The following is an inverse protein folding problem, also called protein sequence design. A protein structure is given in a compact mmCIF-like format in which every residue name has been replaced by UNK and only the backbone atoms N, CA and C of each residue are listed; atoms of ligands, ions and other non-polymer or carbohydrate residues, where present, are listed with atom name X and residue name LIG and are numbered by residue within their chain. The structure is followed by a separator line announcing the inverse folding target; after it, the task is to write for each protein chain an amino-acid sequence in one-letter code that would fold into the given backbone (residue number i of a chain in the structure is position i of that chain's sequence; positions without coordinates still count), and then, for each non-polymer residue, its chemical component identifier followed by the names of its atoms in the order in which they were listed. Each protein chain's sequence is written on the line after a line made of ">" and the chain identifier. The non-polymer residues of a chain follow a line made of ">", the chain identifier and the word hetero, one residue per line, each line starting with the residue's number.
data_IF_855486767835
#
_entry.id   IF_855486767835
#
_cell.length_a   1.000
_cell.length_b   1.000
_cell.length_c   1.000
_cell.angle_alpha   90.00
_cell.angle_beta   90.00
_cell.angle_gamma   90.00
#
_symmetry.space_group_name_H-M   'P 1'
#
loop_
_entity.id
_entity.type
_entity.pdbx_description
1 polymer ?
#
# COMPACT_ATOMS: atom_id res chain seq x y z
N UNK A 1 6.44 -10.16 12.60
CA UNK A 1 5.36 -9.91 13.12
C UNK A 1 4.46 -10.93 12.29
N UNK A 2 3.09 -10.84 12.74
CA UNK A 2 1.92 -11.59 11.70
C UNK A 2 1.34 -11.54 10.62
N UNK A 3 1.73 -9.85 9.92
CA UNK A 3 1.83 -9.94 9.16
C UNK A 3 3.51 -10.71 7.61
N UNK A 4 4.37 -10.69 8.13
CA UNK A 4 5.40 -11.30 7.93
C UNK A 4 4.91 -12.87 7.86
N UNK A 5 4.95 -13.12 9.01
CA UNK A 5 4.27 -14.48 8.82
C UNK A 5 2.80 -14.82 8.00
N UNK A 6 2.38 -14.36 8.00
CA UNK A 6 1.42 -14.29 6.48
C UNK A 6 2.12 -14.21 5.01
N UNK A 7 2.91 -13.09 4.99
CA UNK A 7 3.95 -13.35 3.86
C UNK A 7 4.53 -14.46 3.58
N UNK A 8 5.16 -15.07 4.46
CA UNK A 8 5.63 -16.34 4.60
C UNK A 8 5.04 -17.85 4.03
N UNK A 9 4.04 -17.86 4.56
CA UNK A 9 3.14 -18.80 4.34
C UNK A 9 2.33 -18.92 3.10
N UNK A 10 2.13 -17.50 2.91
CA UNK A 10 1.85 -17.28 1.01
C UNK A 10 2.94 -17.78 0.26
N UNK A 11 4.13 -17.72 0.54
CA UNK A 11 5.37 -17.79 -0.37
C UNK A 11 5.83 -19.53 -0.32
N UNK A 12 5.43 -19.80 0.86
CA UNK A 12 5.53 -21.34 1.21
C UNK A 12 5.07 -22.13 0.69
N UNK A 13 3.86 -21.80 0.69
CA UNK A 13 2.65 -22.38 -0.37
C UNK A 13 2.24 -22.15 -1.37
N UNK A 14 3.47 -21.35 -2.18
CA UNK A 14 3.02 -20.90 -3.54
C UNK A 14 3.03 -22.30 -4.34
N UNK A 15 3.93 -23.29 -4.63
CA UNK A 15 3.68 -24.57 -5.26
C UNK A 15 2.04 -25.17 -4.96
N UNK A 16 1.94 -25.44 -3.43
CA UNK A 16 0.71 -26.08 -3.07
C UNK A 16 -0.61 -25.16 -3.54
N UNK A 17 -0.48 -23.81 -3.84
CA UNK A 17 -1.71 -23.21 -4.10
C UNK A 17 -1.60 -22.53 -5.36
N UNK A 18 -0.61 -23.19 -6.34
CA UNK A 18 -0.57 -22.45 -7.66
C UNK A 18 -0.54 -21.36 -8.02
N UNK A 19 0.12 -20.09 -6.93
CA UNK A 19 0.90 -19.36 -7.02
C UNK A 19 2.38 -18.92 -7.79
N UNK A 20 1.87 -17.87 -8.13
CA UNK A 20 3.76 -17.44 -8.76
C UNK A 20 4.04 -16.79 -7.28
N UNK A 21 5.57 -16.88 -7.12
CA UNK A 21 5.79 -16.67 -5.76
C UNK A 21 6.72 -15.29 -5.98
N UNK A 22 6.80 -14.66 -7.59
CA UNK A 22 7.64 -13.49 -8.10
C UNK A 22 6.03 -12.36 -7.91
N UNK A 23 5.13 -12.97 -7.43
CA UNK A 23 4.12 -12.40 -8.03
C UNK A 23 2.85 -12.05 -6.80
N UNK A 24 3.18 -11.84 -5.68
CA UNK A 24 2.91 -11.67 -4.69
C UNK A 24 2.38 -10.30 -4.16
N UNK A 25 1.09 -9.56 -3.66
CA UNK A 25 1.32 -8.63 -3.20
C UNK A 25 0.45 -8.57 -2.19
N UNK A 26 0.72 -7.12 -1.06
CA UNK A 26 -0.47 -6.41 -0.35
C UNK A 26 -0.89 -5.85 -0.13
N UNK A 27 -2.27 -5.86 0.67
CA UNK A 27 -3.11 -4.82 0.12
C UNK A 27 -3.53 -4.50 1.51
N UNK A 28 -3.79 -3.01 2.03
CA UNK A 28 -4.08 -2.12 3.22
C UNK A 28 -4.99 -0.88 2.86
N UNK A 29 -5.95 -0.92 3.53
CA UNK A 29 -6.79 0.34 3.76
C UNK A 29 -6.66 1.02 5.29
N UNK A 30 -6.17 2.24 5.37
CA UNK A 30 -6.39 2.88 6.33
C UNK A 30 -5.18 2.65 7.15
N UNK A 31 -5.32 2.38 8.50
CA UNK A 31 -4.16 2.10 9.53
C UNK A 31 -3.52 0.34 9.00
N UNK A 32 -4.51 -0.45 8.47
CA UNK A 32 -3.87 -1.52 7.79
C UNK A 32 -3.22 -0.83 6.44
N UNK A 33 -3.46 -0.13 5.84
CA UNK A 33 -2.40 0.72 4.85
C UNK A 33 -0.90 0.96 5.84
N UNK A 34 -0.82 1.04 6.82
CA UNK A 34 0.01 1.52 7.34
C UNK A 34 1.11 0.19 7.60
N UNK A 35 0.22 -0.87 8.41
CA UNK A 35 0.86 -2.31 8.17
C UNK A 35 1.51 -2.63 7.16
N UNK A 36 0.62 -2.48 5.88
CA UNK A 36 1.18 -2.97 4.48
C UNK A 36 2.38 -2.13 3.86
N UNK A 37 2.13 -0.61 3.93
CA UNK A 37 3.55 -0.25 3.86
C UNK A 37 4.55 -0.37 4.52
N UNK A 38 4.57 -0.58 6.09
CA UNK A 38 5.54 -0.98 7.01
C UNK A 38 6.09 -2.65 6.41
N UNK A 39 5.32 -3.37 6.09
CA UNK A 39 5.56 -4.80 5.44
C UNK A 39 6.52 -4.26 4.37
N UNK A 40 6.20 -3.31 3.59
CA UNK A 40 6.84 -3.36 2.02
C UNK A 40 8.07 -2.16 2.39
N UNK A 41 8.46 -1.80 3.33
CA UNK A 41 9.76 -0.80 3.80
C UNK A 41 10.49 -1.46 4.45
N UNK A 42 10.31 -2.32 5.50
CA UNK A 42 11.17 -2.91 6.64
C UNK A 42 11.22 -4.63 6.39
N UNK A 43 10.19 -5.10 5.45
CA UNK A 43 10.54 -6.49 5.80
C UNK A 43 12.28 -6.99 4.84
N UNK A 44 12.46 -8.03 5.23
CA UNK A 44 13.75 -8.12 4.64
C UNK A 44 13.30 -9.13 3.27
N UNK A 45 14.19 -8.93 2.05
CA UNK A 45 13.40 -9.36 0.64
C UNK A 45 12.61 -10.50 0.19
N UNK A 46 12.89 -12.12 1.72
CA UNK A 46 12.42 -12.81 1.58
C UNK A 46 10.89 -13.04 1.71
N UNK A 47 10.98 -12.29 2.56
CA UNK A 47 8.97 -11.72 3.18
C UNK A 47 8.88 -10.08 2.20
N UNK A 48 9.37 -9.97 1.67
CA UNK A 48 9.03 -8.04 0.56
C UNK A 48 8.04 -8.64 0.26
N UNK A 49 6.79 -7.85 -0.14
CA UNK A 49 5.74 -8.52 -1.35
C UNK A 49 6.31 -7.67 -2.86
N UNK A 50 5.65 -8.69 -3.88
CA UNK A 50 6.48 -7.46 -4.97
C UNK A 50 5.30 -6.56 -5.72
N UNK A 51 4.38 -6.43 -4.66
CA UNK A 51 3.24 -4.75 -5.30
C UNK A 51 2.98 -4.43 -3.79
N UNK A 52 2.19 -3.55 -4.00
CA UNK A 52 1.55 -2.82 -2.70
C UNK A 52 0.29 -2.28 -3.33
N UNK A 53 -0.64 -2.34 -2.29
CA UNK A 53 -2.18 -1.74 -3.18
C UNK A 53 -2.36 -0.93 -1.64
N UNK A 54 -2.84 0.18 -1.90
CA UNK A 54 -3.08 1.13 -0.31
C UNK A 54 -4.47 1.87 -0.65
N UNK A 55 -5.14 1.66 0.13
CA UNK A 55 -6.71 2.50 -0.22
C UNK A 55 -6.35 3.37 1.28
N UNK A 56 -6.31 4.72 0.98
CA UNK A 56 -6.11 5.56 2.08
C UNK A 56 -5.59 5.35 3.20
N UNK A 57 -3.80 5.29 3.05
CA UNK A 57 -3.76 4.31 3.96
C UNK A 57 -3.02 5.70 5.22
N UNK A 58 -2.55 5.32 5.97
CA UNK A 58 -2.33 6.11 6.64
C UNK A 58 -0.45 5.40 6.77
N UNK A 59 0.43 6.37 6.61
CA UNK A 59 1.91 6.53 6.11
C UNK A 59 2.56 7.32 6.88
N UNK A 60 2.57 8.14 7.37
CA UNK A 60 3.45 9.04 8.62
C UNK A 60 2.88 9.25 9.83
N UNK A 61 3.98 8.63 11.24
CA UNK A 61 3.54 9.08 12.21
C UNK A 61 4.07 10.28 12.74
N UNK A 62 3.82 11.19 11.54
CA UNK A 62 4.08 12.96 11.82
C UNK A 62 3.07 13.78 12.71
N UNK A 63 3.14 13.88 13.64
CA UNK A 63 2.02 14.44 14.58
C UNK A 63 0.97 15.74 13.86
N UNK A 64 1.67 16.58 12.69
CA UNK A 64 1.40 17.31 12.02
C UNK A 64 0.34 16.97 11.01
N UNK A 65 0.50 15.80 10.18
CA UNK A 65 -0.77 15.16 9.75
C UNK A 65 -0.91 13.55 9.25
N UNK A 66 -0.57 13.10 10.39
CA UNK A 66 -0.84 11.62 10.65
C UNK A 66 -2.49 11.48 11.17
N UNK A 67 -2.86 10.07 11.32
CA UNK A 67 -4.24 10.21 11.94
C UNK A 67 -3.90 9.42 13.46
N UNK A 68 -4.03 10.50 14.29
CA UNK A 68 -3.50 10.42 15.65
C UNK A 68 -3.85 9.07 16.79
N UNK A 69 -4.82 8.60 16.39
CA UNK A 69 -5.44 7.40 16.55
C UNK A 69 -4.96 6.02 16.58
N UNK A 70 -3.90 6.04 15.15
CA UNK A 70 -3.42 5.00 14.53
C UNK A 70 -1.84 5.39 15.23
N UNK A 71 -1.15 6.68 15.29
CA UNK A 71 -0.26 6.45 16.19
C UNK A 71 0.02 6.17 17.15
N UNK A 72 -1.13 6.51 18.08
CA UNK A 72 -1.01 6.14 19.85
C UNK A 72 -1.24 4.84 20.10
N UNK A 73 -2.25 4.15 19.28
CA UNK A 73 -2.54 2.76 19.24
C UNK A 73 -0.82 2.21 18.60
N UNK A 74 -0.45 2.26 18.03
CA UNK A 74 0.90 1.46 17.60
C UNK A 74 1.98 2.45 18.41
N UNK A 75 2.51 3.25 18.68
CA UNK A 75 3.28 3.88 19.33
C UNK A 75 3.36 4.08 21.06
N UNK A 76 1.98 4.66 20.91
CA UNK A 76 2.25 5.35 22.32
C UNK A 76 1.93 6.66 22.29
N UNK A 77 1.00 7.53 23.03
CA UNK A 77 0.63 8.69 23.14
C UNK A 77 2.49 9.85 23.54
N UNK A 78 3.35 9.21 23.63
CA UNK A 78 4.63 9.78 24.72
C UNK A 78 6.07 9.43 23.30
N UNK A 79 5.71 8.48 22.38
CA UNK A 79 6.41 8.19 21.33
C UNK A 79 7.92 9.11 21.38
N UNK A 80 8.60 8.28 20.90
CA UNK A 80 10.35 9.03 20.98
C UNK A 80 10.07 9.82 19.11
N UNK A 81 10.64 10.76 19.21
CA UNK A 81 10.97 11.34 17.41
C UNK A 81 11.77 10.65 16.37
N UNK A 82 12.75 9.61 17.44
CA UNK A 82 13.24 8.23 16.33
C UNK A 82 12.16 7.02 16.19
N UNK A 83 11.17 6.82 16.90
CA UNK A 83 9.90 5.76 16.67
C UNK A 83 9.39 6.49 16.04
N UNK A 84 9.04 7.78 16.16
CA UNK A 84 7.69 8.55 14.82
C UNK A 84 8.19 8.32 13.27
N UNK A 85 10.02 8.59 13.61
CA UNK A 85 10.63 8.33 12.45
C UNK A 85 10.98 6.95 11.44
N UNK A 86 10.92 6.33 12.53
CA UNK A 86 11.02 4.77 11.96
C UNK A 86 10.12 3.95 11.50
N UNK A 87 8.71 4.76 12.09
CA UNK A 87 7.01 4.22 11.35
C UNK A 87 6.71 5.13 10.61
N UNK A 88 7.09 6.25 10.02
CA UNK A 88 7.26 7.23 9.03
C UNK A 88 7.35 6.76 7.78
N UNK A 89 6.55 5.69 7.12
CA UNK A 89 7.06 5.11 6.02
C UNK A 89 7.44 5.87 4.92
N UNK A 90 7.34 6.93 4.76
CA UNK A 90 7.73 7.79 3.84
C UNK A 90 9.04 7.86 3.79
N UNK A 91 9.80 7.73 5.21
CA UNK A 91 11.13 7.92 5.59
C UNK A 91 12.16 6.76 5.18
N UNK A 92 11.09 5.42 5.45
CA UNK A 92 11.84 4.56 5.00
C UNK A 92 11.74 3.65 3.71
N UNK A 93 11.33 4.26 2.68
CA UNK A 93 11.49 4.13 1.20
C UNK A 93 12.96 4.25 0.68
N UNK A 94 13.45 2.52 0.12
CA UNK A 94 14.33 2.56 -0.68
C UNK A 94 14.28 2.11 -1.96
N UNK A 95 15.36 1.53 -2.86
CA UNK A 95 15.07 1.54 -4.28
C UNK A 95 14.71 -0.22 -4.64
N UNK A 96 14.86 -0.80 -3.43
CA UNK A 96 14.13 -2.53 -3.16
C UNK A 96 12.58 -2.08 -2.90
N UNK A 97 12.07 -0.72 -2.20
CA UNK A 97 10.65 -0.84 -1.87
C UNK A 97 9.94 -1.35 -3.17
N UNK A 98 8.52 -2.19 -3.34
CA UNK A 98 7.70 -2.33 -4.26
C UNK A 98 7.22 -1.26 -4.56
N UNK A 99 6.59 -1.25 -6.06
CA UNK A 99 5.50 -0.62 -6.62
C UNK A 99 4.61 -0.76 -5.58
N UNK A 100 3.71 0.72 -6.20
CA UNK A 100 2.30 0.75 -4.99
C UNK A 100 1.31 1.56 -6.14
N UNK A 101 0.38 1.04 -5.96
CA UNK A 101 -1.02 1.71 -6.44
C UNK A 101 -1.62 2.28 -4.69
N UNK A 102 -1.95 3.60 -4.95
CA UNK A 102 -2.21 3.89 -3.60
C UNK A 102 -3.70 5.20 -4.41
N UNK A 103 -4.56 5.43 -3.33
CA UNK A 103 -5.85 5.99 -3.62
C UNK A 103 -6.48 6.87 -2.41
N UNK A 104 -7.02 8.07 -2.17
CA UNK A 104 -7.50 8.68 -1.52
C UNK A 104 -8.57 9.56 -2.23
N UNK A 105 -9.41 10.12 -1.34
CA UNK A 105 -9.97 10.98 -1.59
C UNK A 105 -9.58 12.60 -1.10
N UNK A 106 -10.24 13.89 -2.38
CA UNK A 106 -9.54 15.00 -1.48
C UNK A 106 -10.18 15.34 -0.05
N UNK A 107 -11.35 15.12 0.13
CA UNK A 107 -12.23 15.50 0.84
C UNK A 107 -12.04 14.62 2.42
N UNK A 108 -10.68 13.75 2.29
CA UNK A 108 -10.71 12.48 3.96
C UNK A 108 -10.22 13.55 4.83
N UNK A 109 -10.92 13.65 5.68
CA UNK A 109 -10.69 14.29 7.09
C UNK A 109 -9.98 13.42 8.15
N UNK A 110 -9.97 11.94 7.88
CA UNK A 110 -9.86 10.91 8.54
C UNK A 110 -8.26 11.07 8.43
N UNK A 111 -7.88 10.75 7.36
CA UNK A 111 -6.34 10.45 6.95
C UNK A 111 -5.97 11.49 5.91
N UNK A 112 -5.37 12.60 6.09
CA UNK A 112 -5.01 14.15 5.37
C UNK A 112 -4.37 12.88 3.83
N UNK A 113 -4.51 13.12 3.12
CA UNK A 113 -3.87 12.73 1.38
C UNK A 113 -2.35 13.15 0.86
N UNK A 114 -2.19 14.08 2.05
CA UNK A 114 -0.50 14.34 2.19
C UNK A 114 -0.04 13.40 2.58
N UNK A 115 0.11 12.52 3.32
CA UNK A 115 -0.10 10.31 3.54
C UNK A 115 0.23 10.17 2.35
N UNK A 116 -0.36 10.18 1.37
CA UNK A 116 -0.13 9.44 -0.14
C UNK A 116 0.53 10.12 -0.56
N UNK A 117 0.52 11.60 -1.18
CA UNK A 117 1.22 12.53 -1.79
C UNK A 117 2.95 12.54 -1.34
N UNK A 118 3.14 12.18 -0.03
CA UNK A 118 4.64 12.36 0.52
C UNK A 118 5.37 10.71 0.16
N UNK A 119 4.25 10.09 0.33
CA UNK A 119 4.56 8.25 -0.21
C UNK A 119 5.25 8.13 -1.02
N UNK A 120 4.26 8.59 -2.40
CA UNK A 120 4.48 9.02 -3.81
C UNK A 120 5.94 9.74 -4.06
N UNK A 121 6.23 10.16 -3.70
CA UNK A 121 7.18 11.31 -3.49
C UNK A 121 8.02 10.85 -3.11
N UNK A 122 8.48 10.37 -2.52
CA UNK A 122 9.53 9.50 -1.66
C UNK A 122 9.76 8.46 -2.68
N UNK A 123 8.65 7.56 -2.99
CA UNK A 123 8.86 6.12 -3.94
C UNK A 123 9.79 6.89 -5.46
N UNK A 124 8.69 7.39 -6.22
CA UNK A 124 9.30 8.13 -6.85
C UNK A 124 10.75 9.14 -7.09
N UNK A 125 10.88 9.59 -6.36
CA UNK A 125 12.63 10.23 -5.71
C UNK A 125 13.55 8.81 -6.03
N UNK A 126 12.96 7.25 -5.64
CA UNK A 126 14.07 6.30 -5.49
C UNK A 126 13.89 5.84 -6.81
N UNK A 127 13.18 6.16 -7.91
CA UNK A 127 12.61 5.07 -8.67
C UNK A 127 11.95 3.83 -8.77
N UNK A 128 11.26 4.14 -8.05
CA UNK A 128 10.04 2.91 -7.76
C UNK A 128 9.03 3.47 -8.32
N UNK A 129 8.37 2.63 -9.43
CA UNK A 129 7.39 2.85 -10.39
C UNK A 129 5.68 2.72 -9.31
N UNK A 130 5.13 3.88 -9.35
CA UNK A 130 4.01 3.79 -8.62
C UNK A 130 3.12 4.85 -8.81
N UNK A 131 2.13 4.68 -8.99
CA UNK A 131 0.71 5.80 -9.18
C UNK A 131 0.08 5.44 -7.78
N UNK A 132 -0.52 7.82 -7.94
CA UNK A 132 -1.85 8.11 -6.96
C UNK A 132 -2.69 8.51 -7.79
N UNK A 133 -3.66 8.09 -6.89
CA UNK A 133 -5.21 8.84 -7.38
C UNK A 133 -5.76 9.48 -6.58
N UNK A 134 -5.97 10.74 -6.27
CA UNK A 134 -6.81 11.45 -5.58
C UNK A 134 -8.36 11.88 -5.97
N UNK A 135 -9.49 10.99 -5.41
CA UNK A 135 -10.45 11.57 -5.93
C UNK A 135 -11.57 12.91 -5.41
N UNK A 136 -11.65 13.55 -5.92
CA UNK A 136 -13.01 15.21 -5.58
C UNK A 136 -13.02 14.73 -4.16
N UNK A 137 -14.15 13.59 -4.15
CA UNK A 137 -14.66 13.60 -2.87
C UNK A 137 -14.69 11.28 -2.85
N UNK A 138 -15.67 11.81 -1.29
CA UNK A 138 -15.71 9.90 -1.14
C UNK A 138 -15.26 10.07 0.49
N UNK A 139 -14.90 11.51 1.09
CA UNK A 139 -14.29 10.76 2.84
C UNK A 139 -13.35 9.84 2.55
N UNK A 140 -13.47 9.11 4.14
CA UNK A 140 -12.86 8.25 4.26
C UNK A 140 -13.47 6.57 4.54
N UNK A 141 -12.95 5.65 4.12
CA UNK A 141 -13.33 4.34 4.38
C UNK A 141 -14.21 3.77 3.27
N UNK A 142 -14.19 4.35 2.36
CA UNK A 142 -15.27 3.51 1.00
C UNK A 142 -15.13 2.52 0.35
N UNK A 143 -13.68 2.05 0.25
CA UNK A 143 -12.91 0.96 -0.14
C UNK A 143 -13.78 0.23 -1.42
N UNK A 144 -15.08 -0.85 -1.28
CA UNK A 144 -15.70 -1.05 -2.49
C UNK A 144 -16.94 -1.24 -2.75
N UNK A 145 -17.50 0.16 -1.88
CA UNK A 145 -18.68 0.19 -1.03
C UNK A 145 -19.69 0.60 -2.99
N UNK A 146 -20.71 0.38 -2.68
CA UNK A 146 -21.68 0.48 -3.92
C UNK A 146 -21.99 2.09 -3.94
N UNK A 147 -21.89 3.10 -2.41
CA UNK A 147 -22.02 4.58 -3.01
C UNK A 147 -21.02 5.08 -2.63
N UNK A 148 -19.50 5.12 -3.17
CA UNK A 148 -18.02 5.39 -3.82
C UNK A 148 -18.62 6.04 -4.75
N UNK A 149 -18.53 7.09 -5.20
CA UNK A 149 -18.81 7.90 -6.80
C UNK A 149 -17.65 7.33 -7.67
N UNK A 150 -16.71 6.96 -7.56
CA UNK A 150 -16.01 7.06 -8.39
C UNK A 150 -15.14 5.62 -8.59
N UNK A 151 -15.54 4.23 -7.92
CA UNK A 151 -15.76 3.37 -7.65
C UNK A 151 -15.22 2.04 -8.71
N UNK A 152 -16.52 2.65 -10.13
CA UNK A 152 -15.86 1.82 -11.23
C UNK A 152 -14.12 2.24 -11.63
N UNK A 153 -14.12 3.66 -11.72
CA UNK A 153 -12.92 4.36 -12.30
C UNK A 153 -11.63 3.72 -11.65
N UNK A 154 -11.98 3.64 -9.88
CA UNK A 154 -10.97 3.38 -9.20
C UNK A 154 -10.75 1.75 -9.27
N UNK A 155 -11.62 1.05 -9.19
CA UNK A 155 -11.07 -0.03 -10.50
C UNK A 155 -10.98 -0.76 -11.58
N UNK A 156 -11.32 0.17 -12.37
CA UNK A 156 -10.75 -0.05 -13.58
C UNK A 156 -9.39 0.40 -13.76
N UNK A 157 -8.33 1.72 -12.80
CA UNK A 157 -7.15 1.89 -12.85
C UNK A 157 -6.27 1.17 -11.98
N UNK A 158 -7.42 0.20 -11.44
CA UNK A 158 -6.68 -1.04 -9.93
C UNK A 158 -6.24 -2.25 -11.37
N UNK A 159 -6.76 -2.56 -11.95
CA UNK A 159 -7.25 -3.48 -12.94
C UNK A 159 -6.09 -3.32 -13.79
N UNK A 160 -5.98 -1.81 -14.71
CA UNK A 160 -4.63 -1.71 -15.50
C UNK A 160 -3.57 -1.82 -14.97
N UNK A 161 -3.63 -1.02 -13.66
CA UNK A 161 -2.16 -0.73 -13.16
C UNK A 161 -1.39 -2.41 -12.91
N UNK A 162 -2.59 -3.23 -12.64
CA UNK A 162 -1.91 -4.97 -12.14
C UNK A 162 -1.61 -5.53 -13.20
N UNK A 163 -2.03 -5.17 -14.86
CA UNK A 163 -2.04 -5.42 -15.61
C UNK A 163 -1.02 -5.02 -16.40
N UNK A 164 -0.26 -3.96 -16.39
CA UNK A 164 0.58 -3.53 -16.60
C UNK A 164 1.88 -3.50 -15.49
N UNK A 165 2.88 -4.43 -15.05
CA UNK A 165 3.36 -5.10 -15.06
C UNK A 165 3.49 -7.18 -14.67
N UNK A 166 1.95 -7.36 -15.09
CA UNK A 166 2.32 -8.73 -14.69
C UNK A 166 2.63 -9.36 -16.34
N UNK A 167 3.27 -10.61 -16.13
CA UNK A 167 3.68 -10.97 -17.65
C UNK A 167 2.48 -11.60 -17.89
N UNK A 168 2.53 -11.64 -19.76
CA UNK A 168 1.30 -12.41 -19.85
C UNK A 168 1.17 -13.86 -19.53
N UNK A 169 0.30 -14.54 -19.19
CA UNK A 169 0.30 -16.04 -18.98
C UNK A 169 0.81 -17.10 -19.86
N UNK A 170 1.78 -17.78 -20.21
CA UNK A 170 2.14 -18.81 -21.20
C UNK A 170 1.23 -19.51 -22.20
N UNK A 171 0.13 -19.40 -21.04
CA UNK A 171 -1.11 -20.07 -21.83
C UNK A 171 -2.14 -19.45 -22.34
N UNK A 172 -2.15 -18.04 -23.01
CA UNK A 172 -3.33 -17.40 -23.65
C UNK A 172 -3.07 -18.25 -24.97
N UNK A 173 -2.93 -18.73 -25.30
CA UNK A 173 -2.98 -19.68 -26.91
C UNK A 173 -4.37 -18.72 -27.19
N UNK A 174 -3.44 -17.58 -28.10
CA UNK A 174 -4.03 -16.75 -29.46
C UNK A 174 -5.35 -17.90 -30.01
N UNK A 175 -6.81 -17.88 -30.07
CA UNK A 175 -7.31 -18.10 -30.71
C UNK A 175 -7.53 -17.18 -31.49
N UNK A 176 -6.82 -17.51 -32.82
CA UNK A 176 -6.87 -16.57 -34.15
C UNK A 176 -8.71 -16.49 -34.34
#
# INVERSE_FOLDING_TARGET
>A
SDAEAAMKMVRDSADVWNLNPNDIGIMGSSAGGHLASTIATHAPEALRPNFQILFYPVITMDKSFTHMGSHDNLLGKDASADLEKEFSNEKQVTKETPRAFIVYSDDDKVVPPANGVNYYLALNKKGVPSVLHIYPTGGHGWGIREDFLYKSEMQNELTSWLRSFKAPRKDAVRVA
#
